data_IF_519153383041
#
_entry.id   IF_519153383041
#
_cell.length_a   1.000
_cell.length_b   1.000
_cell.length_c   1.000
_cell.angle_alpha   90.00
_cell.angle_beta   90.00
_cell.angle_gamma   90.00
#
_symmetry.space_group_name_H-M   'P 1'
#
loop_
_entity.id
_entity.type
_entity.pdbx_description
1 polymer ?
#
# COMPACT_ATOMS: atom_id res chain seq x y z
N UNK A 1 43.53 16.83 16.38
CA UNK A 1 44.17 15.65 15.18
C UNK A 1 43.23 16.34 14.03
N UNK A 2 43.83 16.46 13.03
CA UNK A 2 44.06 17.09 11.13
C UNK A 2 42.21 16.64 10.58
N UNK A 3 41.59 17.04 9.97
CA UNK A 3 40.37 16.98 9.98
C UNK A 3 40.13 15.37 8.41
N UNK A 4 41.48 15.36 8.05
CA UNK A 4 41.14 14.60 7.65
C UNK A 4 41.09 12.84 8.36
N UNK A 5 41.57 12.71 9.41
CA UNK A 5 41.91 11.63 10.28
C UNK A 5 40.29 11.94 10.91
N UNK A 6 39.59 12.80 11.19
CA UNK A 6 38.70 12.86 12.09
C UNK A 6 37.47 12.43 11.07
N UNK A 7 37.53 12.96 9.53
CA UNK A 7 36.53 11.73 8.41
C UNK A 7 36.50 10.30 8.51
N UNK A 8 37.98 10.01 8.58
CA UNK A 8 38.19 8.41 8.30
C UNK A 8 37.82 7.62 9.61
N UNK A 9 37.94 8.05 10.82
CA UNK A 9 37.34 7.93 12.00
C UNK A 9 35.84 7.94 12.71
N UNK A 10 34.95 8.97 11.60
CA UNK A 10 33.65 8.80 11.41
C UNK A 10 33.06 7.67 10.57
N UNK A 11 33.72 7.59 9.31
CA UNK A 11 33.35 6.78 8.56
C UNK A 11 33.42 5.20 8.84
N UNK A 12 34.31 5.32 9.80
CA UNK A 12 34.86 3.54 10.04
C UNK A 12 33.72 3.46 11.24
N UNK A 13 33.50 4.33 11.92
CA UNK A 13 32.53 4.57 13.01
C UNK A 13 30.62 3.93 12.29
N UNK A 14 30.39 4.29 11.08
CA UNK A 14 29.50 4.20 10.17
C UNK A 14 29.52 2.63 10.23
N UNK A 15 30.39 2.28 9.23
CA UNK A 15 30.66 1.32 9.07
C UNK A 15 30.23 0.17 9.70
N UNK A 16 31.20 0.43 11.05
CA UNK A 16 31.00 -0.43 11.99
C UNK A 16 29.53 -0.85 12.27
N UNK A 17 28.99 0.46 12.82
CA UNK A 17 27.43 0.57 13.40
C UNK A 17 26.65 -0.31 12.10
N UNK A 18 26.65 0.56 10.67
CA UNK A 18 25.96 -0.73 9.26
C UNK A 18 25.86 -2.16 9.88
N UNK A 19 27.41 -2.77 10.16
CA UNK A 19 27.48 -4.34 9.92
C UNK A 19 27.21 -4.56 11.47
N UNK A 20 27.08 -3.84 12.45
CA UNK A 20 26.53 -4.56 13.63
C UNK A 20 24.82 -4.84 13.21
N UNK A 21 24.39 -3.63 12.61
CA UNK A 21 23.11 -3.40 12.49
C UNK A 21 22.44 -4.84 11.43
N UNK A 22 23.16 -4.88 10.89
CA UNK A 22 23.08 -5.62 9.51
C UNK A 22 23.11 -7.53 10.18
N UNK A 23 24.17 -7.81 11.42
CA UNK A 23 24.38 -8.70 11.99
C UNK A 23 23.17 -8.92 13.35
N UNK A 24 22.59 -7.67 13.90
CA UNK A 24 21.97 -7.87 14.39
C UNK A 24 20.75 -8.96 14.28
N UNK A 25 19.29 -9.17 15.18
CA UNK A 25 18.29 -10.44 15.16
C UNK A 25 18.04 -9.43 14.10
N UNK A 26 17.12 -8.23 14.30
CA UNK A 26 16.87 -7.29 12.94
C UNK A 26 16.91 -7.44 12.16
N UNK A 27 18.39 -7.26 12.02
CA UNK A 27 19.00 -7.15 10.37
C UNK A 27 19.01 -8.61 9.95
N UNK A 28 19.02 -9.97 10.41
CA UNK A 28 18.86 -10.65 9.98
C UNK A 28 17.73 -11.11 9.53
N UNK A 29 16.97 -11.17 9.93
CA UNK A 29 15.22 -10.88 10.38
C UNK A 29 14.87 -10.80 9.55
N UNK A 30 14.71 -9.37 9.02
CA UNK A 30 14.57 -8.29 7.51
C UNK A 30 15.74 -8.96 6.17
N UNK A 31 16.36 -9.42 6.37
CA UNK A 31 17.28 -9.48 5.32
C UNK A 31 16.32 -11.37 4.68
N UNK A 32 16.15 -12.25 6.16
CA UNK A 32 14.80 -13.46 5.49
C UNK A 32 13.65 -12.66 5.35
N UNK A 33 13.21 -11.99 5.45
CA UNK A 33 11.86 -11.71 4.70
C UNK A 33 11.67 -11.01 3.64
N UNK A 34 13.10 -10.33 3.52
CA UNK A 34 13.74 -9.78 1.84
C UNK A 34 13.75 -11.05 0.87
N UNK A 35 14.80 -12.04 1.23
CA UNK A 35 14.66 -13.09 0.88
C UNK A 35 13.20 -13.95 0.17
N UNK A 36 12.02 -14.43 1.85
CA UNK A 36 10.96 -14.80 1.48
C UNK A 36 10.12 -13.88 0.15
N UNK A 37 9.75 -12.37 0.10
CA UNK A 37 9.35 -11.99 -0.77
C UNK A 37 10.17 -12.40 -1.80
N UNK A 38 11.15 -12.63 -2.31
CA UNK A 38 11.79 -12.77 -3.55
C UNK A 38 11.18 -14.68 -3.98
N UNK A 39 11.63 -15.07 -3.05
CA UNK A 39 11.25 -16.68 -3.21
C UNK A 39 9.42 -16.44 -3.65
N UNK A 40 8.79 -15.76 -2.90
CA UNK A 40 7.22 -15.75 -3.07
C UNK A 40 7.23 -15.23 -4.78
N UNK A 41 7.69 -13.89 -5.13
CA UNK A 41 7.52 -13.87 -6.16
C UNK A 41 8.00 -14.55 -7.29
N UNK A 42 9.09 -15.35 -6.86
CA UNK A 42 9.66 -16.32 -8.09
C UNK A 42 8.49 -17.30 -8.64
N UNK A 43 8.05 -18.07 -7.48
CA UNK A 43 6.96 -19.14 -7.43
C UNK A 43 5.24 -18.09 -7.66
N UNK A 44 5.02 -17.00 -7.97
CA UNK A 44 3.26 -16.79 -7.69
C UNK A 44 3.08 -15.65 -9.07
N UNK A 45 4.83 -14.83 -9.47
CA UNK A 45 4.66 -14.16 -10.37
C UNK A 45 5.56 -14.15 -11.63
N UNK A 46 6.06 -15.51 -12.01
CA UNK A 46 6.60 -15.35 -12.98
C UNK A 46 6.62 -14.38 -13.97
N UNK A 47 5.47 -13.89 -14.75
CA UNK A 47 4.89 -13.55 -16.15
C UNK A 47 4.71 -12.09 -15.34
N UNK A 48 4.82 -11.46 -13.94
CA UNK A 48 4.76 -9.71 -13.46
C UNK A 48 6.26 -9.08 -14.08
N UNK A 49 5.93 -7.96 -14.34
CA UNK A 49 7.01 -6.57 -14.53
C UNK A 49 7.42 -6.49 -12.74
N UNK A 50 8.70 -6.54 -13.07
CA UNK A 50 9.50 -6.03 -12.23
C UNK A 50 10.01 -5.05 -12.05
N UNK A 51 9.89 -3.70 -10.89
CA UNK A 51 10.62 -2.41 -10.82
C UNK A 51 10.95 -2.44 -9.72
N UNK A 52 11.52 -1.35 -9.51
CA UNK A 52 12.44 -0.66 -8.38
C UNK A 52 12.37 0.07 -7.03
N UNK A 53 11.53 1.12 -7.74
CA UNK A 53 11.10 2.55 -7.45
C UNK A 53 9.73 2.82 -7.23
N UNK A 54 8.78 3.05 -6.53
CA UNK A 54 7.41 3.25 -6.28
C UNK A 54 6.81 4.12 -7.34
N UNK A 55 7.54 5.09 -8.04
CA UNK A 55 6.61 5.86 -8.97
C UNK A 55 6.76 5.00 -10.05
N UNK A 56 7.93 3.96 -10.69
CA UNK A 56 7.74 3.55 -12.08
C UNK A 56 6.59 2.50 -11.82
N UNK A 57 6.33 1.59 -11.10
CA UNK A 57 5.00 0.58 -10.55
C UNK A 57 3.62 1.58 -10.53
N UNK A 58 3.82 2.59 -9.98
CA UNK A 58 2.77 4.02 -10.18
C UNK A 58 2.24 3.82 -11.53
N UNK A 59 3.51 4.64 -12.51
CA UNK A 59 3.07 5.20 -13.85
C UNK A 59 2.82 3.96 -14.84
N UNK A 60 3.19 2.92 -14.48
CA UNK A 60 2.82 1.74 -14.80
C UNK A 60 1.62 1.48 -14.79
N UNK A 61 0.59 1.64 -13.42
CA UNK A 61 -0.19 1.34 -12.99
C UNK A 61 -1.40 1.99 -13.65
N UNK A 62 -0.96 3.39 -13.47
CA UNK A 62 -1.53 4.64 -14.28
C UNK A 62 -1.95 4.40 -15.78
N UNK A 63 -0.98 4.12 -16.69
CA UNK A 63 -1.40 3.39 -17.96
C UNK A 63 -2.16 2.12 -17.97
N UNK A 64 -2.18 1.46 -16.97
CA UNK A 64 -3.25 0.26 -16.71
C UNK A 64 -4.61 0.93 -16.76
N UNK A 65 -4.78 1.35 -15.91
CA UNK A 65 -5.73 2.58 -15.51
C UNK A 65 -6.45 2.57 -17.21
N UNK A 66 -5.53 3.77 -17.80
CA UNK A 66 -5.85 4.23 -18.77
C UNK A 66 -6.19 3.30 -20.15
N UNK A 67 -5.64 1.90 -20.48
CA UNK A 67 -5.82 0.97 -20.93
C UNK A 67 -7.12 0.57 -21.11
N UNK A 68 -7.59 0.64 -19.83
CA UNK A 68 -8.84 -0.50 -19.39
C UNK A 68 -9.84 0.31 -19.60
N UNK A 69 -10.41 1.45 -19.88
CA UNK A 69 -11.56 2.19 -19.97
C UNK A 69 -13.18 1.23 -19.12
N UNK A 70 -12.77 0.49 -18.19
CA UNK A 70 -13.45 0.34 -16.45
C UNK A 70 -14.17 1.50 -16.16
N UNK A 71 -15.51 1.26 -16.38
CA UNK A 71 -16.07 2.58 -15.18
C UNK A 71 -16.52 1.68 -13.77
N UNK A 72 -15.97 2.71 -12.78
CA UNK A 72 -15.63 2.31 -11.65
C UNK A 72 -15.40 4.03 -10.85
N UNK A 73 -14.91 3.23 -9.40
CA UNK A 73 -14.75 3.58 -8.69
C UNK A 73 -12.70 4.06 -8.59
N UNK A 74 -12.26 4.98 -8.53
CA UNK A 74 -10.70 4.97 -7.60
C UNK A 74 -10.59 5.62 -6.60
N UNK A 75 -10.60 4.52 -5.57
CA UNK A 75 -10.40 4.40 -4.13
C UNK A 75 -8.71 4.47 -3.63
N UNK A 76 -8.49 5.01 -2.64
CA UNK A 76 -7.08 4.74 -1.65
C UNK A 76 -7.82 5.00 -0.32
N UNK A 77 -6.92 3.65 -0.03
CA UNK A 77 -7.19 3.61 1.72
C UNK A 77 -5.63 3.94 2.32
N UNK A 78 -6.08 4.82 3.81
CA UNK A 78 -5.05 5.29 3.74
C UNK A 78 -4.04 6.30 3.10
N UNK A 79 -3.94 7.91 3.56
CA UNK A 79 -3.60 8.92 2.34
C UNK A 79 -2.51 9.41 3.04
N UNK A 80 -2.38 9.73 4.39
CA UNK A 80 -1.34 10.41 4.92
C UNK A 80 -1.99 12.12 4.58
N UNK A 81 -0.82 12.24 3.67
CA UNK A 81 0.62 13.65 3.31
C UNK A 81 -0.67 14.17 1.74
N UNK A 82 -1.23 12.89 1.12
CA UNK A 82 -1.53 12.77 0.24
C UNK A 82 -0.61 12.34 -1.18
N UNK A 83 0.64 11.76 -0.98
CA UNK A 83 1.51 11.69 -2.03
C UNK A 83 1.21 10.97 -3.15
N UNK A 84 0.57 9.96 -2.78
CA UNK A 84 0.04 8.85 -3.90
C UNK A 84 -1.00 9.43 -4.44
N UNK A 85 -2.23 9.65 -3.68
CA UNK A 85 -3.40 10.32 -5.04
C UNK A 85 -3.13 10.86 -5.25
N UNK A 86 -2.34 12.10 -4.61
CA UNK A 86 -1.52 13.36 -6.05
C UNK A 86 -1.35 13.04 -6.86
N UNK A 87 -0.26 11.67 -6.62
CA UNK A 87 0.75 11.57 -8.02
C UNK A 87 -0.63 10.38 -8.97
N UNK A 88 -1.31 10.21 -8.47
CA UNK A 88 -2.44 8.90 -9.51
C UNK A 88 -3.18 10.51 -10.37
N UNK A 89 -3.94 11.27 -9.24
CA UNK A 89 -4.85 11.87 -9.62
C UNK A 89 -4.62 13.45 -10.73
N UNK A 90 -2.93 13.45 -10.31
CA UNK A 90 -2.34 14.62 -10.99
C UNK A 90 -2.31 13.92 -13.03
N UNK A 91 -2.63 12.77 -13.30
CA UNK A 91 -2.12 12.18 -14.62
C UNK A 91 -3.45 11.58 -15.08
N UNK A 92 -4.15 11.21 -13.74
CA UNK A 92 -5.68 10.73 -14.72
C UNK A 92 -6.73 11.81 -13.99
N UNK A 93 -6.54 12.74 -14.93
CA UNK A 93 -7.09 14.36 -14.79
C UNK A 93 -8.95 14.52 -14.68
N UNK A 94 -9.24 13.46 -15.33
CA UNK A 94 -11.03 12.97 -15.97
C UNK A 94 -11.39 12.17 -14.77
N UNK A 95 -10.67 11.56 -14.23
CA UNK A 95 -11.24 10.30 -13.01
C UNK A 95 -11.10 11.12 -11.53
N UNK A 96 -12.06 10.90 -10.89
CA UNK A 96 -12.39 11.06 -9.90
C UNK A 96 -11.91 10.57 -8.62
N UNK A 97 -11.03 10.66 -7.70
CA UNK A 97 -10.10 9.66 -6.49
C UNK A 97 -10.69 10.12 -4.96
N UNK A 98 -11.20 8.96 -4.35
CA UNK A 98 -11.94 8.80 -2.96
C UNK A 98 -10.64 8.36 -2.05
N UNK A 99 -9.94 9.40 -1.37
CA UNK A 99 -9.11 9.13 -0.43
C UNK A 99 -9.96 8.64 1.10
N UNK A 100 -9.68 7.82 1.60
CA UNK A 100 -10.06 7.21 2.87
C UNK A 100 -8.57 7.37 4.14
N UNK A 101 -9.09 7.77 5.13
CA UNK A 101 -8.26 8.26 6.06
C UNK A 101 -9.21 8.77 7.01
N UNK A 102 -8.08 8.02 8.44
CA UNK A 102 -8.87 9.16 9.98
C UNK A 102 -8.08 10.33 10.06
N UNK A 103 -7.28 10.38 8.99
CA UNK A 103 -5.92 11.42 9.74
C UNK A 103 -5.98 11.73 11.05
N UNK A 104 -5.90 10.66 11.97
CA UNK A 104 -5.47 10.46 13.42
C UNK A 104 -4.30 9.51 13.71
N UNK A 105 -3.98 9.01 12.27
CA UNK A 105 -2.87 7.87 12.78
C UNK A 105 -3.14 6.63 12.87
N UNK A 106 -2.85 5.62 12.77
CA UNK A 106 -2.82 4.56 13.11
C UNK A 106 -3.79 3.72 14.31
N UNK A 107 -5.07 2.90 14.01
CA UNK A 107 -5.69 2.64 15.18
C UNK A 107 -5.13 1.98 16.03
N UNK A 108 -4.23 0.80 15.75
CA UNK A 108 -3.65 0.10 16.50
C UNK A 108 -1.77 0.12 16.05
N UNK A 109 -1.28 -0.62 16.71
CA UNK A 109 0.58 -0.84 16.62
C UNK A 109 0.61 -1.58 15.29
N UNK A 110 1.69 -1.61 14.12
CA UNK A 110 2.41 -1.57 13.23
C UNK A 110 2.99 -2.61 13.71
N UNK A 111 3.29 -3.85 13.76
CA UNK A 111 3.88 -5.29 14.02
C UNK A 111 4.89 -4.96 13.01
N UNK A 112 5.67 -5.66 12.98
CA UNK A 112 7.02 -5.19 12.31
C UNK A 112 7.82 -4.49 11.67
N UNK A 113 7.20 -3.14 11.91
CA UNK A 113 8.21 -2.22 12.11
C UNK A 113 8.23 -1.11 13.11
N UNK A 114 7.68 -1.71 13.83
CA UNK A 114 7.59 -1.26 15.49
C UNK A 114 7.00 0.26 15.42
N UNK A 115 6.17 0.52 14.21
CA UNK A 115 5.67 1.89 14.58
C UNK A 115 4.21 1.69 15.72
N UNK A 116 4.11 2.68 16.69
CA UNK A 116 2.94 2.27 17.52
C UNK A 116 1.69 3.43 17.03
N UNK A 117 0.39 2.48 17.85
CA UNK A 117 -1.13 3.46 17.71
C UNK A 117 -0.42 4.99 17.68
N UNK A 118 -1.62 5.66 16.44
CA UNK A 118 -1.45 6.97 16.06
C UNK A 118 -0.07 7.39 15.79
N UNK A 119 1.32 6.61 14.84
CA UNK A 119 2.37 7.16 14.23
C UNK A 119 1.37 7.46 12.91
N UNK A 120 1.53 8.11 12.15
CA UNK A 120 1.28 9.02 10.98
C UNK A 120 0.16 10.32 11.47
N UNK A 121 -0.17 10.46 12.69
CA UNK A 121 -1.47 11.64 13.03
C UNK A 121 -1.24 13.13 12.26
N UNK A 122 -1.58 13.65 11.70
CA UNK A 122 -2.25 14.88 10.98
C UNK A 122 -3.28 15.46 11.96
N UNK A 123 -3.35 15.21 13.48
CA UNK A 123 -4.17 15.71 14.17
C UNK A 123 -5.79 16.17 13.52
N UNK A 124 -5.91 15.16 12.64
CA UNK A 124 -7.41 15.05 11.95
C UNK A 124 -7.72 16.68 11.00
N UNK A 125 -6.16 16.68 10.64
CA UNK A 125 -6.19 17.82 9.18
C UNK A 125 -5.80 17.10 8.01
N UNK A 126 -6.63 17.64 7.07
CA UNK A 126 -6.85 17.23 5.92
C UNK A 126 -6.37 18.01 5.54
N UNK A 127 -4.62 16.93 4.57
CA UNK A 127 -3.78 17.06 3.73
C UNK A 127 -4.48 18.29 2.42
N UNK A 128 -3.31 18.60 1.69
CA UNK A 128 -3.78 19.43 0.47
C UNK A 128 -3.92 18.41 -0.80
N UNK A 129 -5.13 18.24 -1.31
CA UNK A 129 -4.86 17.31 -2.45
C UNK A 129 -5.54 18.39 -3.90
N UNK A 130 -5.40 16.90 -4.75
CA UNK A 130 -5.71 18.13 -6.12
C UNK A 130 -7.09 17.77 -6.00
N UNK A 131 -8.38 19.04 -7.52
CA UNK A 131 -9.13 19.17 -7.72
C UNK A 131 -9.88 17.95 -7.45
N UNK A 132 -9.52 17.22 -8.22
CA UNK A 132 -10.15 15.49 -8.74
C UNK A 132 -10.35 14.21 -7.60
N UNK A 133 -9.81 15.25 -6.21
CA UNK A 133 -9.36 13.90 -5.38
C UNK A 133 -10.70 14.54 -4.27
N UNK A 134 -11.30 13.16 -3.63
CA UNK A 134 -12.31 13.77 -2.74
C UNK A 134 -11.99 12.45 -1.51
N UNK A 135 -11.84 13.87 -0.15
CA UNK A 135 -11.44 12.90 0.99
C UNK A 135 -12.13 12.79 1.96
N UNK A 136 -12.50 11.47 2.40
CA UNK A 136 -13.40 10.85 3.24
C UNK A 136 -12.19 10.77 4.78
N UNK A 137 -13.22 11.63 5.63
CA UNK A 137 -12.37 11.51 6.83
C UNK A 137 -13.35 10.53 8.03
N UNK A 138 -12.25 9.58 8.42
CA UNK A 138 -13.14 8.67 9.69
C UNK A 138 -12.49 7.49 9.39
N UNK A 139 -12.37 6.68 10.60
CA UNK A 139 -12.01 4.88 10.28
C UNK A 139 -12.74 4.40 9.35
N UNK A 140 -11.92 3.40 8.73
CA UNK A 140 -13.13 2.44 7.52
C UNK A 140 -13.84 1.99 8.09
N UNK A 141 -13.97 1.63 9.09
CA UNK A 141 -15.47 0.96 9.51
C UNK A 141 -16.48 1.79 10.06
N UNK A 142 -16.38 3.42 10.20
CA UNK A 142 -17.32 4.31 9.81
C UNK A 142 -17.64 4.88 8.67
N UNK A 143 -16.49 5.08 8.16
CA UNK A 143 -16.75 6.43 6.94
C UNK A 143 -16.93 5.50 5.64
N UNK A 144 -16.47 4.23 5.34
CA UNK A 144 -16.73 3.64 4.26
C UNK A 144 -18.50 2.77 4.25
N UNK A 145 -19.03 2.57 4.95
CA UNK A 145 -20.68 2.52 5.20
C UNK A 145 -21.13 3.59 4.78
N UNK A 146 -21.13 4.86 5.23
CA UNK A 146 -21.86 5.92 4.91
C UNK A 146 -21.78 6.46 3.80
N UNK A 147 -20.39 6.34 2.91
CA UNK A 147 -20.20 6.68 1.85
C UNK A 147 -20.53 5.76 0.95
N UNK A 148 -20.77 4.42 0.99
CA UNK A 148 -21.66 3.04 0.24
C UNK A 148 -22.68 3.94 0.36
N UNK A 149 -23.69 4.29 1.21
CA UNK A 149 -25.11 4.82 1.09
C UNK A 149 -25.25 6.01 0.85
N UNK A 150 -24.42 7.04 0.57
CA UNK A 150 -24.57 8.33 0.23
C UNK A 150 -24.39 8.33 -1.36
N UNK A 151 -23.85 7.41 -2.09
CA UNK A 151 -23.44 7.14 -3.07
C UNK A 151 -24.20 6.15 -3.90
N UNK A 152 -25.63 6.22 -4.12
CA UNK A 152 -26.31 5.51 -4.79
C UNK A 152 -26.11 4.13 -5.82
N UNK A 153 -25.45 4.99 -6.69
CA UNK A 153 -24.65 4.51 -7.87
C UNK A 153 -23.62 3.66 -7.61
N UNK A 154 -22.38 3.73 -6.71
CA UNK A 154 -21.63 3.26 -6.19
C UNK A 154 -21.55 1.32 -6.48
N UNK A 155 -21.10 1.04 -7.55
CA UNK A 155 -21.52 -0.20 -8.22
C UNK A 155 -20.86 -0.45 -8.32
N UNK A 156 -19.19 -0.83 -8.94
CA UNK A 156 -18.29 -1.30 -9.25
C UNK A 156 -16.66 -0.38 -8.79
N UNK A 157 -15.70 -1.22 -8.25
CA UNK A 157 -14.43 -0.42 -8.90
C UNK A 157 -13.70 -0.57 -9.77
N UNK A 158 -12.99 0.18 -10.08
CA UNK A 158 -12.04 0.24 -10.96
C UNK A 158 -10.53 0.40 -10.77
N UNK A 159 -10.16 0.92 -9.32
CA UNK A 159 -8.96 1.26 -8.95
C UNK A 159 -8.62 1.34 -7.87
N UNK A 160 -8.35 0.11 -7.16
CA UNK A 160 -8.06 0.30 -5.30
C UNK A 160 -6.55 0.33 -5.32
N UNK A 161 -6.05 1.06 -4.35
CA UNK A 161 -4.94 1.59 -3.22
C UNK A 161 -5.08 0.98 -2.18
N UNK A 162 -4.44 0.33 -1.79
CA UNK A 162 -4.35 -0.64 -0.17
C UNK A 162 -3.34 -0.02 0.20
N UNK A 163 -2.99 0.92 1.13
CA UNK A 163 -1.79 1.86 1.83
C UNK A 163 -2.64 1.66 3.61
N UNK A 164 -2.78 0.39 3.76
CA UNK A 164 -3.51 0.41 5.16
C UNK A 164 -2.88 0.46 6.33
N UNK A 165 -1.74 -0.60 6.16
CA UNK A 165 -0.33 -0.58 6.88
C UNK A 165 -0.80 -2.02 7.95
N UNK A 166 -1.66 -1.89 8.11
CA UNK A 166 -2.26 -3.36 9.11
C UNK A 166 -3.30 -4.31 8.78
N UNK A 167 -3.23 -5.25 9.26
CA UNK A 167 -4.58 -6.52 8.47
C UNK A 167 -5.44 -6.37 9.29
N UNK A 168 -5.80 -5.29 10.68
CA UNK A 168 -7.16 -5.56 10.61
C UNK A 168 -7.98 -3.98 9.95
N UNK A 169 -7.14 -3.13 9.45
CA UNK A 169 -7.60 -2.08 8.16
C UNK A 169 -8.10 -2.74 7.19
N UNK A 170 -6.93 -3.74 6.79
CA UNK A 170 -7.14 -4.29 5.34
C UNK A 170 -8.57 -5.22 5.37
N UNK A 171 -8.56 -5.61 6.74
CA UNK A 171 -9.56 -6.86 6.34
C UNK A 171 -11.38 -6.07 6.51
N UNK A 172 -11.32 -4.58 7.64
CA UNK A 172 -12.20 -4.22 7.08
C UNK A 172 -12.26 -3.91 6.35
N UNK A 173 -11.59 -3.43 5.26
CA UNK A 173 -11.43 -2.94 3.75
C UNK A 173 -12.39 -3.42 2.81
N UNK A 174 -11.77 -5.13 3.06
CA UNK A 174 -12.37 -6.02 1.98
C UNK A 174 -13.63 -6.64 2.45
N UNK A 175 -13.95 -6.62 3.43
CA UNK A 175 -15.09 -6.79 4.50
C UNK A 175 -16.42 -6.32 4.16
N UNK A 176 -16.06 -4.98 3.61
CA UNK A 176 -17.02 -3.86 3.05
C UNK A 176 -17.24 -3.69 1.95
N UNK A 177 -16.17 -3.95 0.90
CA UNK A 177 -16.06 -3.28 -0.46
C UNK A 177 -16.30 -4.56 -0.87
N UNK A 178 -15.69 -5.63 -0.42
CA UNK A 178 -15.99 -7.56 -1.39
C UNK A 178 -17.01 -6.87 -2.80
N UNK A 179 -18.13 -7.18 -2.39
CA UNK A 179 -19.00 -7.17 -3.66
C UNK A 179 -19.03 -6.07 -4.75
N UNK A 180 -18.16 -4.68 -4.67
CA UNK A 180 -17.92 -4.10 -5.69
C UNK A 180 -16.94 -4.40 -6.33
N UNK A 181 -15.83 -5.58 -5.63
CA UNK A 181 -14.60 -5.51 -6.28
C UNK A 181 -15.61 -6.96 -7.32
N UNK A 182 -14.91 -6.96 -8.94
CA UNK A 182 -14.86 -7.92 -9.49
C UNK A 182 -13.74 -7.74 -10.66
N UNK A 183 -14.27 -8.70 -11.60
CA UNK A 183 -13.20 -8.68 -12.70
C UNK A 183 -12.83 -7.55 -13.59
N UNK A 184 -11.76 -7.07 -13.87
CA UNK A 184 -10.54 -5.96 -14.20
C UNK A 184 -10.46 -5.01 -12.92
N UNK A 185 -11.43 -5.28 -12.10
CA UNK A 185 -10.73 -4.27 -11.22
C UNK A 185 -8.90 -4.41 -10.33
N UNK A 186 -8.84 -3.33 -10.83
CA UNK A 186 -7.09 -3.21 -10.36
C UNK A 186 -7.27 -3.08 -8.94
N UNK A 187 -5.70 -3.86 -8.68
CA UNK A 187 -5.56 -3.62 -6.64
C UNK A 187 -4.13 -3.44 -6.77
N UNK A 188 -3.80 -2.25 -6.09
CA UNK A 188 -2.47 -1.94 -5.84
C UNK A 188 -2.14 -1.76 -4.44
N UNK A 189 -1.14 -2.47 -3.58
CA UNK A 189 -1.03 -2.58 -2.13
C UNK A 189 0.55 -2.18 -1.76
N UNK A 190 0.52 -1.14 -1.37
CA UNK A 190 1.89 -0.60 -0.70
C UNK A 190 2.27 -1.43 -0.16
N UNK A 191 1.71 -2.37 1.13
CA UNK A 191 2.80 -3.23 1.90
C UNK A 191 1.79 -4.61 1.91
N UNK A 192 2.36 -5.44 0.80
CA UNK A 192 2.53 -7.02 0.40
C UNK A 192 3.87 -7.73 1.11
N UNK A 193 4.59 -7.38 0.78
CA UNK A 193 5.66 -8.23 1.02
C UNK A 193 6.80 -7.45 1.36
N UNK A 194 8.01 -7.74 1.48
CA UNK A 194 9.36 -6.98 1.86
C UNK A 194 9.46 -6.49 3.45
N UNK A 195 9.00 -6.64 3.90
CA UNK A 195 9.20 -6.40 5.65
C UNK A 195 9.37 -7.81 6.83
N UNK A 196 9.36 -7.38 7.64
CA UNK A 196 9.46 -8.64 8.51
C UNK A 196 7.84 -9.16 8.98
N UNK A 197 7.45 -10.02 8.47
CA UNK A 197 5.71 -10.52 8.94
C UNK A 197 4.90 -9.85 8.27
N UNK A 198 5.20 -9.66 6.74
CA UNK A 198 4.53 -9.22 5.68
C UNK A 198 2.90 -10.42 5.49
N UNK A 199 3.54 -11.90 5.75
CA UNK A 199 2.20 -12.91 5.91
C UNK A 199 1.47 -12.61 6.78
N UNK A 200 1.34 -11.70 7.90
CA UNK A 200 0.57 -11.59 8.48
C UNK A 200 -0.26 -10.11 8.56
N UNK A 201 0.49 -9.16 7.60
CA UNK A 201 -0.67 -7.93 7.17
C UNK A 201 -1.64 -8.07 6.15
N UNK A 202 -1.25 -6.98 5.24
CA UNK A 202 -2.75 -6.52 3.87
C UNK A 202 -2.32 -7.88 3.17
N UNK A 203 -1.17 -8.91 3.09
CA UNK A 203 -0.88 -10.12 2.44
C UNK A 203 -2.38 -11.09 3.07
N UNK A 204 -2.28 -11.31 3.97
CA UNK A 204 -3.52 -12.15 4.87
C UNK A 204 -4.49 -11.64 5.12
N UNK A 205 -4.88 -10.53 4.94
CA UNK A 205 -6.37 -9.98 4.71
C UNK A 205 -6.61 -10.15 3.49
N UNK A 206 -6.12 -9.94 2.21
CA UNK A 206 -6.46 -9.89 1.05
C UNK A 206 -6.56 -11.38 0.53
N UNK A 207 -5.48 -12.64 1.08
CA UNK A 207 -6.06 -14.10 0.71
C UNK A 207 -7.39 -14.80 1.48
N UNK A 208 -7.48 -14.08 2.55
CA UNK A 208 -8.73 -14.58 3.56
C UNK A 208 -9.55 -13.91 2.41
N UNK A 209 -9.96 -12.71 2.24
CA UNK A 209 -10.85 -12.11 1.17
C UNK A 209 -10.78 -13.31 -0.21
N UNK A 210 -10.12 -13.40 -1.07
CA UNK A 210 -9.69 -14.74 -2.14
C UNK A 210 -10.30 -15.96 -1.48
N UNK A 211 -10.03 -16.39 -0.31
CA UNK A 211 -10.43 -17.93 -0.28
C UNK A 211 -12.23 -17.96 0.04
N UNK A 212 -12.42 -16.35 0.91
CA UNK A 212 -14.10 -16.39 1.55
C UNK A 212 -14.87 -15.89 0.27
N UNK A 213 -14.37 -15.43 -0.96
CA UNK A 213 -15.21 -14.67 -2.07
C UNK A 213 -14.82 -15.58 -3.46
N UNK A 214 -13.79 -16.45 -3.25
CA UNK A 214 -14.05 -17.50 -4.46
C UNK A 214 -13.38 -16.62 -5.71
N UNK A 215 -12.62 -15.70 -5.65
CA UNK A 215 -12.33 -14.97 -6.81
C UNK A 215 -10.89 -15.14 -7.23
N UNK A 216 -10.94 -15.02 -8.56
CA UNK A 216 -9.59 -15.26 -8.91
C UNK A 216 -8.79 -13.73 -9.55
N UNK A 217 -7.77 -13.85 -9.48
CA UNK A 217 -6.38 -12.72 -10.15
C UNK A 217 -5.17 -12.94 -10.50
N UNK A 218 -4.65 -12.28 -11.24
CA UNK A 218 -3.10 -12.50 -11.68
C UNK A 218 -2.62 -11.40 -11.17
N UNK A 219 -1.35 -11.04 -10.62
CA UNK A 219 -0.21 -10.46 -10.69
C UNK A 219 0.04 -9.57 -12.26
N UNK A 220 -0.24 -8.32 -12.12
CA UNK A 220 0.81 -7.87 -13.13
C UNK A 220 2.03 -6.58 -12.99
N UNK A 221 2.76 -6.25 -11.82
CA UNK A 221 3.45 -5.61 -11.21
C UNK A 221 3.93 -5.98 -10.08
N UNK A 222 5.43 -5.37 -9.57
CA UNK A 222 5.71 -5.78 -8.12
C UNK A 222 6.88 -4.97 -8.39
N UNK A 223 7.25 -4.11 -6.73
CA UNK A 223 8.24 -3.66 -6.39
C UNK A 223 9.43 -4.55 -5.35
N UNK A 224 9.75 -3.76 -4.22
CA UNK A 224 10.36 -4.87 -3.22
C UNK A 224 9.49 -4.79 -2.00
N UNK A 225 8.47 -4.03 -2.29
CA UNK A 225 6.90 -4.32 -1.29
C UNK A 225 5.79 -3.93 -2.20
N UNK A 226 5.50 -3.43 -3.10
CA UNK A 226 4.47 -2.84 -3.46
C UNK A 226 4.00 -3.95 -4.84
N UNK A 227 2.59 -4.42 -4.82
CA UNK A 227 2.18 -5.29 -5.38
C UNK A 227 0.77 -5.15 -6.58
N UNK A 228 0.93 -5.06 -8.11
CA UNK A 228 -0.03 -4.97 -8.67
C UNK A 228 -1.06 -6.02 -9.30
N UNK A 229 -2.03 -6.39 -9.15
CA UNK A 229 -2.91 -7.14 -9.67
C UNK A 229 -4.12 -6.73 -10.05
N UNK A 230 -5.04 -7.64 -10.95
CA UNK A 230 -6.03 -7.57 -11.59
C UNK A 230 -7.06 -8.29 -11.28
N UNK A 231 -8.01 -8.61 -10.86
CA UNK A 231 -9.34 -9.58 -10.32
C UNK A 231 -9.74 -9.98 -11.67
N UNK A 232 -9.83 -11.48 -11.97
CA UNK A 232 -10.23 -12.29 -13.55
C UNK A 232 -11.32 -12.61 -13.33
#
# INVERSE_FOLDING_TARGET
MGPIKFAKKQLAELIESQLLMQNSAPGILLKEAFQKSADYARENMPESMMFFNHTDIWDFTISKIQERSVEGANLEFGVYTGTSINYFSSRLKNDVFYGFDSFEGLKEDWKGWALQKGYFNLNGQLPKVNGNVKLIKGWFDQSLPKFIEENNDFRRINYLHIDCDTFEATETVFNLLGKFIDKGTLILFDEYFGYRGWEFGEYKAFQQFVNFAGIKYRYIAFTGRQVLLEIL
#
